data_IF_376314033505
#
_entry.id   IF_376314033505
#
_cell.length_a   1.000
_cell.length_b   1.000
_cell.length_c   1.000
_cell.angle_alpha   90.00
_cell.angle_beta   90.00
_cell.angle_gamma   90.00
#
_symmetry.space_group_name_H-M   'P 1'
#
loop_
_entity.id
_entity.type
_entity.pdbx_description
1 polymer ?
#
# COMPACT_ATOMS: atom_id res chain seq x y z
N UNK A 1 -19.89 -48.05 -29.02
CA UNK A 1 -20.26 -46.22 -28.66
C UNK A 1 -19.22 -45.60 -27.81
N UNK A 2 -18.37 -46.36 -27.10
CA UNK A 2 -17.50 -45.91 -25.97
C UNK A 2 -16.59 -44.56 -26.54
N UNK A 3 -15.99 -44.86 -28.14
CA UNK A 3 -15.02 -44.09 -29.12
C UNK A 3 -15.38 -42.96 -29.57
N UNK A 4 -17.34 -42.71 -29.67
CA UNK A 4 -17.35 -41.43 -30.16
C UNK A 4 -17.83 -40.34 -29.06
N UNK A 5 -18.44 -41.21 -27.58
CA UNK A 5 -18.19 -39.96 -26.70
C UNK A 5 -16.82 -39.50 -26.07
N UNK A 6 -16.42 -40.27 -26.26
CA UNK A 6 -14.58 -39.91 -25.85
C UNK A 6 -13.98 -39.01 -27.15
N UNK A 7 -14.66 -39.02 -28.42
CA UNK A 7 -14.17 -37.77 -29.45
C UNK A 7 -14.93 -36.85 -29.22
N UNK A 8 -15.99 -36.39 -28.61
CA UNK A 8 -17.16 -35.73 -28.50
C UNK A 8 -16.61 -34.81 -27.36
N UNK A 9 -16.16 -35.51 -26.26
CA UNK A 9 -15.53 -34.90 -25.07
C UNK A 9 -14.40 -34.27 -25.27
N UNK A 10 -13.60 -34.97 -26.26
CA UNK A 10 -11.89 -34.27 -26.23
C UNK A 10 -12.38 -32.81 -27.12
N UNK A 11 -13.76 -33.26 -28.06
CA UNK A 11 -13.62 -31.42 -29.00
C UNK A 11 -14.09 -30.92 -28.34
N UNK A 12 -14.89 -30.77 -27.14
CA UNK A 12 -15.88 -29.61 -26.34
C UNK A 12 -14.22 -29.10 -25.65
N UNK A 13 -13.77 -30.13 -24.69
CA UNK A 13 -12.45 -29.46 -24.10
C UNK A 13 -11.50 -28.41 -24.73
N UNK A 14 -11.51 -28.71 -26.56
CA UNK A 14 -10.75 -28.08 -27.55
C UNK A 14 -11.38 -26.85 -27.70
N UNK A 15 -12.52 -27.03 -27.72
CA UNK A 15 -13.32 -25.97 -28.36
C UNK A 15 -13.55 -24.71 -27.07
N UNK A 16 -13.75 -25.53 -26.04
CA UNK A 16 -13.65 -24.51 -24.68
C UNK A 16 -12.37 -24.09 -24.54
N UNK A 17 -10.96 -24.24 -24.62
CA UNK A 17 -9.72 -23.82 -24.49
C UNK A 17 -9.37 -22.78 -25.32
N UNK A 18 -9.91 -23.26 -27.22
CA UNK A 18 -9.85 -22.29 -27.59
C UNK A 18 -10.75 -21.48 -27.22
N UNK A 19 -11.85 -21.16 -26.77
CA UNK A 19 -12.30 -20.46 -26.73
C UNK A 19 -12.09 -19.09 -25.58
N UNK A 20 -11.59 -19.77 -24.35
CA UNK A 20 -10.86 -18.93 -23.37
C UNK A 20 -9.50 -18.10 -23.94
N UNK A 21 -9.03 -18.97 -25.05
CA UNK A 21 -7.79 -18.05 -25.59
C UNK A 21 -7.97 -17.12 -26.60
N UNK A 22 -9.31 -17.14 -27.37
CA UNK A 22 -10.02 -16.26 -28.13
C UNK A 22 -10.09 -14.60 -27.46
N UNK A 23 -11.08 -15.27 -26.17
CA UNK A 23 -11.17 -14.53 -25.08
C UNK A 23 -10.03 -13.31 -24.74
N UNK A 24 -8.82 -14.19 -24.36
CA UNK A 24 -7.66 -13.30 -24.09
C UNK A 24 -6.93 -12.93 -24.86
N UNK A 25 -7.14 -13.34 -25.93
CA UNK A 25 -6.41 -12.37 -27.25
C UNK A 25 -7.20 -11.32 -27.73
N UNK A 26 -9.20 -11.28 -27.54
CA UNK A 26 -9.09 -10.20 -27.80
C UNK A 26 -9.50 -8.42 -26.80
N UNK A 27 -8.58 -9.00 -25.73
CA UNK A 27 -8.64 -8.39 -24.46
C UNK A 27 -6.87 -7.56 -25.04
N UNK A 28 -6.63 -8.10 -25.41
CA UNK A 28 -4.71 -8.04 -25.58
C UNK A 28 -4.38 -7.26 -26.73
N UNK A 29 -5.17 -7.14 -27.93
CA UNK A 29 -4.76 -6.43 -28.69
C UNK A 29 -5.16 -5.11 -29.21
N UNK A 30 -4.43 -3.85 -29.00
CA UNK A 30 -4.98 -2.72 -29.56
C UNK A 30 -4.97 -2.11 -30.73
N UNK A 31 -6.21 -1.97 -31.23
CA UNK A 31 -6.32 -1.54 -32.82
C UNK A 31 -5.12 -0.54 -33.05
N UNK A 32 -4.25 -0.86 -33.76
CA UNK A 32 -3.18 0.53 -34.64
C UNK A 32 -3.88 0.13 -36.45
N UNK A 33 -4.51 1.17 -36.37
CA UNK A 33 -4.37 2.40 -37.82
C UNK A 33 -5.33 3.47 -37.23
N UNK A 34 -4.75 4.65 -36.60
CA UNK A 34 -5.25 5.90 -37.47
C UNK A 34 -3.96 6.94 -37.57
N UNK A 35 -3.61 7.16 -38.28
CA UNK A 35 -2.60 8.43 -38.95
C UNK A 35 -2.05 9.08 -37.54
N UNK A 36 -0.99 9.34 -37.73
CA UNK A 36 -0.07 10.47 -37.03
C UNK A 36 -0.42 11.83 -37.29
N UNK A 37 -1.07 12.58 -36.42
CA UNK A 37 -1.47 14.26 -36.64
C UNK A 37 -0.66 14.69 -35.37
N UNK A 38 1.12 14.93 -35.92
CA UNK A 38 1.68 15.41 -34.70
C UNK A 38 1.04 17.02 -34.27
N UNK A 39 0.49 16.77 -33.07
CA UNK A 39 -0.03 17.70 -32.15
C UNK A 39 1.41 17.88 -31.01
N UNK A 40 2.28 18.73 -30.97
CA UNK A 40 2.81 19.51 -30.06
C UNK A 40 1.86 19.63 -28.76
N UNK A 41 2.11 18.51 -27.96
CA UNK A 41 1.93 18.31 -26.79
C UNK A 41 2.72 19.35 -25.74
N UNK A 42 2.70 20.75 -25.54
CA UNK A 42 3.37 21.86 -24.50
C UNK A 42 3.53 20.45 -23.58
N UNK A 43 4.68 20.05 -23.08
CA UNK A 43 5.14 19.53 -22.04
C UNK A 43 4.43 20.30 -21.10
N UNK A 44 3.35 20.00 -20.47
CA UNK A 44 2.70 20.68 -18.83
C UNK A 44 3.90 20.10 -18.04
N UNK A 45 4.46 21.29 -17.53
CA UNK A 45 5.22 21.16 -16.66
C UNK A 45 5.04 20.65 -15.14
N UNK A 46 5.22 19.03 -15.52
CA UNK A 46 5.20 18.46 -14.06
C UNK A 46 5.61 19.29 -13.11
N UNK A 47 4.50 20.10 -11.86
CA UNK A 47 5.10 20.99 -11.33
C UNK A 47 6.00 19.44 -10.41
N UNK A 48 6.75 19.91 -10.32
CA UNK A 48 8.19 19.30 -8.95
C UNK A 48 7.25 20.03 -7.38
N UNK A 49 7.00 19.03 -7.45
CA UNK A 49 6.49 18.72 -6.03
C UNK A 49 7.66 19.71 -4.98
N UNK A 50 7.53 20.53 -4.91
CA UNK A 50 8.86 21.38 -4.15
C UNK A 50 8.72 20.30 -2.81
N UNK A 51 9.75 20.31 -2.77
CA UNK A 51 10.08 19.12 -1.42
C UNK A 51 9.90 20.29 -0.44
N UNK A 52 8.72 19.74 0.60
CA UNK A 52 8.11 20.68 1.82
C UNK A 52 9.66 20.29 2.28
N UNK A 53 10.69 21.38 1.73
CA UNK A 53 12.05 21.34 2.44
C UNK A 53 11.95 21.81 4.13
N UNK A 54 12.65 21.32 4.80
CA UNK A 54 12.60 21.54 5.98
C UNK A 54 12.75 23.30 6.39
N UNK A 55 12.08 23.92 5.15
CA UNK A 55 11.63 25.38 5.42
C UNK A 55 11.07 25.76 6.38
N UNK A 56 9.92 25.00 6.83
CA UNK A 56 9.50 25.08 8.09
C UNK A 56 9.90 24.93 9.18
N UNK A 57 10.95 23.84 9.26
CA UNK A 57 11.65 24.07 10.38
C UNK A 57 13.01 24.46 10.77
N UNK A 58 13.08 25.43 9.96
CA UNK A 58 14.32 26.85 9.78
C UNK A 58 13.88 27.62 10.78
N UNK A 59 15.28 27.42 11.90
CA UNK A 59 15.53 28.46 12.72
C UNK A 59 14.48 27.50 14.14
N UNK A 60 13.84 26.51 14.12
CA UNK A 60 13.92 25.91 15.29
C UNK A 60 15.12 24.99 16.16
N UNK A 61 15.38 24.70 17.54
CA UNK A 61 16.34 24.21 17.65
C UNK A 61 15.67 22.81 18.25
N UNK A 62 14.63 22.80 18.73
CA UNK A 62 13.94 21.22 19.48
C UNK A 62 12.89 20.97 18.51
N UNK A 63 12.75 19.92 17.79
CA UNK A 63 11.72 19.28 16.92
C UNK A 63 11.35 18.30 17.69
N UNK A 64 9.78 18.31 17.70
CA UNK A 64 9.33 17.03 18.16
C UNK A 64 8.58 16.70 16.75
N UNK A 65 8.43 14.72 17.21
CA UNK A 65 7.94 14.31 16.06
C UNK A 65 6.95 13.38 16.46
N UNK A 66 5.94 12.73 16.17
CA UNK A 66 4.97 11.54 16.57
C UNK A 66 4.91 10.75 15.07
N UNK A 67 5.50 9.93 15.55
CA UNK A 67 4.85 8.55 14.43
C UNK A 67 3.81 8.18 14.53
N UNK A 68 3.02 7.99 13.53
CA UNK A 68 1.41 6.96 13.65
C UNK A 68 1.41 5.42 12.52
N UNK A 69 1.34 4.87 12.87
CA UNK A 69 1.17 3.68 11.80
C UNK A 69 1.37 1.92 12.23
N UNK A 70 1.43 1.91 11.39
CA UNK A 70 1.86 0.11 11.47
C UNK A 70 3.02 -0.77 11.09
N UNK A 71 3.80 -1.97 11.15
CA UNK A 71 4.99 -2.57 11.53
C UNK A 71 5.97 -1.90 10.48
N UNK A 72 5.45 -1.00 9.69
CA UNK A 72 6.41 -0.68 8.52
C UNK A 72 6.78 0.89 9.35
N UNK A 73 5.70 1.76 9.92
CA UNK A 73 6.18 2.47 11.05
C UNK A 73 7.16 2.09 12.02
N UNK A 74 7.05 0.80 12.21
CA UNK A 74 7.52 0.73 13.95
C UNK A 74 9.19 0.11 13.23
N UNK A 75 9.66 -0.34 12.14
CA UNK A 75 10.48 -0.77 11.66
C UNK A 75 10.84 -2.27 12.43
N UNK A 76 9.39 -3.24 12.03
CA UNK A 76 9.64 -4.45 12.52
C UNK A 76 10.64 -5.44 11.85
N UNK A 77 11.11 -6.07 12.84
CA UNK A 77 11.78 -7.05 12.42
C UNK A 77 11.63 -8.93 11.91
N UNK A 78 11.35 -9.63 11.09
CA UNK A 78 10.93 -10.87 11.35
C UNK A 78 12.09 -11.86 12.04
N UNK A 79 13.70 -11.50 12.07
CA UNK A 79 14.19 -11.70 13.08
C UNK A 79 14.35 -10.66 14.20
N UNK A 80 14.27 -11.60 15.37
CA UNK A 80 14.39 -11.35 16.95
C UNK A 80 16.17 -10.48 17.19
N UNK A 81 16.90 -11.51 16.35
CA UNK A 81 18.09 -10.50 16.44
C UNK A 81 18.56 -9.72 15.81
N UNK A 82 17.59 -9.34 14.82
CA UNK A 82 17.83 -8.03 13.78
C UNK A 82 17.07 -7.17 14.38
N UNK A 83 17.62 -5.53 14.50
CA UNK A 83 17.20 -4.43 14.67
C UNK A 83 17.01 -3.78 13.08
N UNK A 84 15.64 -3.18 12.71
CA UNK A 84 15.39 -2.85 11.59
C UNK A 84 15.25 -0.66 12.25
N UNK A 85 16.06 -0.07 12.19
CA UNK A 85 15.72 1.14 11.99
C UNK A 85 14.76 1.61 11.60
N UNK A 86 13.52 3.02 11.90
CA UNK A 86 12.64 2.92 11.27
C UNK A 86 12.93 3.76 10.29
N UNK A 87 12.25 4.21 8.88
CA UNK A 87 12.33 5.31 8.25
C UNK A 87 11.99 6.43 9.12
N UNK A 88 11.49 6.95 9.87
CA UNK A 88 11.15 8.27 10.49
C UNK A 88 12.42 8.31 11.03
N UNK A 89 12.88 7.81 11.79
CA UNK A 89 14.66 7.90 12.62
C UNK A 89 15.77 7.97 11.56
N UNK A 90 15.70 7.31 10.40
CA UNK A 90 16.37 7.90 9.53
C UNK A 90 16.51 9.06 8.43
N UNK A 91 15.36 9.63 8.02
CA UNK A 91 14.33 10.96 7.86
C UNK A 91 14.96 11.81 8.67
N UNK A 92 14.48 11.72 10.20
CA UNK A 92 14.81 12.98 10.78
C UNK A 92 16.55 12.90 11.27
N UNK A 93 17.23 12.12 11.13
CA UNK A 93 18.80 12.08 10.42
C UNK A 93 19.22 12.65 9.65
N UNK A 94 19.17 12.39 8.47
CA UNK A 94 19.08 13.57 7.11
C UNK A 94 18.30 14.74 7.33
N UNK A 95 17.31 15.18 8.00
CA UNK A 95 16.92 16.42 8.28
C UNK A 95 17.78 17.28 9.09
N UNK A 96 17.82 16.75 9.98
CA UNK A 96 18.89 17.14 11.22
C UNK A 96 20.32 17.65 10.78
N UNK A 97 20.55 16.59 10.12
CA UNK A 97 22.17 16.81 9.76
C UNK A 97 22.40 18.34 8.59
N UNK A 98 20.95 18.25 7.41
CA UNK A 98 20.82 19.70 6.71
C UNK A 98 20.96 21.03 7.24
N UNK A 99 19.97 20.91 8.42
CA UNK A 99 19.09 21.93 8.81
C UNK A 99 19.81 22.63 10.54
N UNK A 100 20.45 21.73 10.91
CA UNK A 100 21.46 21.54 12.43
C UNK A 100 20.69 21.80 13.66
N UNK A 101 19.06 20.88 13.96
CA UNK A 101 18.42 21.22 14.80
C UNK A 101 18.86 19.84 15.88
N UNK A 102 17.91 19.94 16.75
CA UNK A 102 17.62 18.47 17.74
C UNK A 102 16.40 18.16 17.59
N UNK A 103 15.96 16.69 17.80
CA UNK A 103 15.12 16.02 17.45
C UNK A 103 14.30 14.87 18.34
N UNK A 104 13.63 14.93 18.84
CA UNK A 104 12.97 13.85 19.23
C UNK A 104 11.47 13.19 19.00
N UNK A 105 11.78 11.91 18.65
CA UNK A 105 10.69 11.00 18.78
C UNK A 105 10.38 10.11 19.10
N UNK A 106 8.90 10.41 19.02
CA UNK A 106 7.89 9.06 19.69
C UNK A 106 6.88 8.51 19.36
N UNK A 107 7.30 7.35 19.00
CA UNK A 107 6.28 6.19 18.00
C UNK A 107 5.77 5.63 18.18
N UNK A 108 4.55 5.64 17.97
CA UNK A 108 3.29 4.75 18.74
C UNK A 108 3.02 3.65 17.67
N UNK A 109 3.66 3.00 16.72
CA UNK A 109 2.96 2.50 15.81
C UNK A 109 3.32 0.88 16.21
N UNK A 110 2.22 0.10 15.88
CA UNK A 110 1.87 -1.29 16.02
C UNK A 110 1.54 -2.29 15.24
N UNK A 111 2.21 -3.32 15.06
CA UNK A 111 2.23 -4.47 14.27
C UNK A 111 0.62 -4.57 13.99
N UNK A 112 0.24 -4.97 12.73
CA UNK A 112 -1.25 -5.12 12.47
C UNK A 112 -1.75 -3.76 12.35
N UNK A 113 -1.79 -2.84 13.04
CA UNK A 113 -2.37 -1.74 12.51
C UNK A 113 -2.94 -1.48 11.49
N UNK A 114 -4.24 -1.35 11.69
CA UNK A 114 -5.08 -1.33 10.28
C UNK A 114 -5.92 0.44 10.73
N UNK A 115 -6.47 0.93 9.40
CA UNK A 115 -7.22 2.37 9.49
C UNK A 115 -8.09 2.28 10.68
N UNK A 116 -8.95 1.31 11.10
CA UNK A 116 -9.92 1.57 12.45
C UNK A 116 -9.51 1.37 13.19
N UNK A 117 -8.42 0.34 13.46
CA UNK A 117 -7.35 0.38 14.47
C UNK A 117 -6.77 1.07 14.83
N UNK A 118 -6.52 2.33 14.00
CA UNK A 118 -6.00 3.73 14.45
C UNK A 118 -6.75 4.11 14.84
N UNK A 119 -7.87 5.01 14.67
CA UNK A 119 -8.78 5.45 15.15
C UNK A 119 -9.64 5.02 16.19
N UNK A 120 -9.42 3.67 16.56
CA UNK A 120 -10.34 3.00 17.80
C UNK A 120 -8.99 3.32 18.57
N UNK A 121 -8.05 2.69 18.98
CA UNK A 121 -7.05 2.40 19.61
C UNK A 121 -5.84 3.31 20.12
N UNK A 122 -5.23 3.95 18.83
CA UNK A 122 -3.85 4.91 18.92
C UNK A 122 -4.55 6.37 19.03
N UNK A 123 -5.08 6.82 18.62
CA UNK A 123 -6.25 8.10 18.15
C UNK A 123 -7.35 8.36 19.50
N UNK A 124 -7.79 7.65 20.19
CA UNK A 124 -8.34 7.58 21.25
C UNK A 124 -7.61 7.63 22.82
N UNK A 125 -5.99 7.41 22.24
CA UNK A 125 -5.07 7.28 23.79
C UNK A 125 -4.93 8.88 23.90
N UNK A 126 -4.72 8.88 25.06
CA UNK A 126 -5.09 10.44 25.60
C UNK A 126 -3.08 10.38 25.56
N UNK A 127 -2.87 10.48 25.83
CA UNK A 127 -0.96 10.33 25.54
C UNK A 127 -0.15 10.38 23.90
N UNK A 128 -1.52 9.81 23.25
CA UNK A 128 -0.78 9.66 21.45
C UNK A 128 -1.53 11.12 21.48
N UNK A 129 -2.51 11.63 21.87
CA UNK A 129 -2.88 12.59 21.70
C UNK A 129 -2.62 13.88 22.14
N UNK A 130 -1.61 14.53 23.05
CA UNK A 130 -1.00 15.13 23.73
C UNK A 130 0.27 15.29 23.18
N UNK A 131 1.12 13.75 22.64
CA UNK A 131 1.78 14.31 21.60
C UNK A 131 1.51 14.45 20.07
N UNK A 132 0.68 14.18 19.32
CA UNK A 132 0.62 14.98 18.04
C UNK A 132 0.13 16.29 18.46
N UNK A 133 -0.59 17.09 19.32
CA UNK A 133 -0.64 18.13 19.82
C UNK A 133 0.48 19.17 19.90
N UNK A 134 1.44 18.23 20.30
CA UNK A 134 2.78 19.11 20.93
C UNK A 134 3.56 18.87 19.35
N UNK A 135 3.54 17.97 18.66
CA UNK A 135 4.40 18.05 17.83
C UNK A 135 4.37 18.78 16.56
N UNK A 136 5.86 19.28 16.01
CA UNK A 136 6.48 19.67 14.64
C UNK A 136 6.16 18.86 13.35
N UNK A 137 6.25 17.35 13.31
CA UNK A 137 6.19 16.66 12.65
C UNK A 137 5.28 15.41 12.85
N UNK A 138 4.59 15.12 11.96
CA UNK A 138 3.52 13.51 12.18
C UNK A 138 3.82 12.76 10.83
N UNK A 139 4.42 11.52 10.94
CA UNK A 139 4.51 10.63 10.19
C UNK A 139 3.37 9.66 10.59
N UNK A 140 2.98 9.52 9.04
CA UNK A 140 1.13 8.55 9.16
C UNK A 140 1.78 7.53 7.97
N UNK A 141 1.72 6.43 8.79
CA UNK A 141 2.04 4.98 7.74
C UNK A 141 0.75 3.70 7.93
N UNK A 142 -0.21 3.85 7.21
CA UNK A 142 -1.54 2.59 7.64
C UNK A 142 -2.27 2.44 6.09
N UNK A 143 -2.44 1.53 5.99
CA UNK A 143 -3.31 0.99 4.74
C UNK A 143 -3.19 -0.61 4.37
N UNK A 144 -1.61 -0.91 4.50
CA UNK A 144 -1.55 -1.93 4.31
C UNK A 144 -1.76 -3.33 4.85
N UNK A 145 -2.57 -2.94 5.91
CA UNK A 145 -2.72 -3.90 6.87
C UNK A 145 -4.61 -4.02 6.46
N UNK A 146 -5.30 -3.04 6.09
CA UNK A 146 -6.64 -3.06 5.55
C UNK A 146 -6.53 -3.72 4.39
N UNK A 147 -5.48 -3.91 3.42
CA UNK A 147 -5.26 -4.59 1.93
C UNK A 147 -5.64 -6.27 2.65
N UNK A 148 -4.58 -6.14 3.44
CA UNK A 148 -4.16 -7.77 3.69
C UNK A 148 -5.40 -8.36 5.00
N UNK A 149 -6.14 -7.79 5.55
CA UNK A 149 -7.03 -7.96 6.02
C UNK A 149 -8.63 -8.08 4.86
N UNK A 150 -8.76 -7.27 4.07
CA UNK A 150 -9.93 -7.45 2.88
C UNK A 150 -9.13 -8.91 2.17
N UNK A 151 -7.98 -9.17 1.61
CA UNK A 151 -7.41 -9.84 1.11
C UNK A 151 -7.79 -11.05 1.62
N UNK A 152 -7.43 -11.58 3.18
CA UNK A 152 -8.18 -12.65 3.98
C UNK A 152 -9.41 -13.02 3.44
N UNK A 153 -10.73 -12.00 3.88
CA UNK A 153 -12.01 -11.84 3.68
C UNK A 153 -12.25 -12.53 1.96
N UNK A 154 -11.66 -11.87 1.44
CA UNK A 154 -11.37 -12.21 -0.54
C UNK A 154 -11.59 -13.73 -0.26
N UNK A 155 -10.31 -14.01 0.42
CA UNK A 155 -9.82 -15.32 -0.39
C UNK A 155 -11.07 -16.50 0.83
N UNK A 156 -11.67 -16.64 1.66
CA UNK A 156 -12.57 -17.19 2.36
C UNK A 156 -13.74 -16.94 1.43
N UNK A 157 -14.27 -15.45 0.48
CA UNK A 157 -15.16 -15.91 -0.04
C UNK A 157 -15.07 -16.81 -1.71
N UNK A 158 -13.86 -16.78 -2.26
CA UNK A 158 -13.29 -17.11 -3.38
C UNK A 158 -13.76 -18.64 -3.06
N UNK A 159 -12.96 -18.74 -1.89
CA UNK A 159 -12.71 -20.63 -1.78
C UNK A 159 -14.24 -21.11 -0.97
N UNK A 160 -15.06 -20.40 -0.78
CA UNK A 160 -16.35 -20.72 -0.16
C UNK A 160 -16.37 -21.43 1.06
N UNK A 161 -15.19 -20.94 2.14
CA UNK A 161 -14.71 -21.11 3.00
C UNK A 161 -14.65 -20.77 4.56
N UNK A 162 -15.14 -21.12 5.68
CA UNK A 162 -14.96 -20.32 7.24
C UNK A 162 -13.70 -20.39 7.56
N UNK A 163 -12.76 -20.77 7.20
CA UNK A 163 -11.26 -20.94 7.33
C UNK A 163 -10.81 -19.64 7.98
N UNK A 164 -10.34 -19.48 9.04
CA UNK A 164 -9.47 -18.51 9.70
C UNK A 164 -8.57 -18.35 9.03
N UNK A 165 -7.55 -17.40 9.07
CA UNK A 165 -6.13 -17.21 8.30
C UNK A 165 -5.98 -16.54 8.81
N UNK A 166 -4.59 -17.28 9.41
CA UNK A 166 -3.28 -16.04 10.34
C UNK A 166 -2.86 -15.13 9.55
N UNK A 167 -2.75 -14.95 8.70
CA UNK A 167 -1.84 -14.03 7.80
C UNK A 167 -2.85 -14.20 5.92
N UNK A 168 -2.28 -13.02 5.50
CA UNK A 168 -2.88 -12.84 3.82
C UNK A 168 -2.04 -13.98 3.49
N UNK A 169 -0.11 -14.12 3.62
CA UNK A 169 0.59 -14.90 2.98
C UNK A 169 -0.09 -16.39 3.32
N UNK A 170 -0.65 -16.52 4.17
CA UNK A 170 -1.18 -17.94 4.28
C UNK A 170 -2.47 -18.01 3.57
N UNK A 171 -3.30 -17.19 3.43
CA UNK A 171 -4.90 -17.19 2.63
C UNK A 171 -4.57 -17.51 1.08
N UNK A 172 -3.49 -16.57 0.86
CA UNK A 172 -2.74 -16.60 -0.86
C UNK A 172 -2.03 -17.80 -1.02
N UNK A 173 -1.72 -18.39 -0.67
CA UNK A 173 -0.95 -19.87 -0.34
C UNK A 173 -1.87 -20.86 -0.75
N UNK A 174 -2.63 -20.68 0.23
CA UNK A 174 -4.11 -21.52 0.35
C UNK A 174 -5.17 -21.57 -1.33
N UNK A 175 -5.08 -20.27 -1.57
CA UNK A 175 -5.64 -19.67 -2.92
C UNK A 175 -5.01 -20.21 -3.81
N UNK A 176 -4.24 -20.11 -3.92
CA UNK A 176 -3.16 -20.56 -5.19
C UNK A 176 -3.21 -22.12 -5.58
N UNK A 177 -2.68 -23.04 -4.36
CA UNK A 177 -3.08 -24.54 -4.61
C UNK A 177 -4.38 -24.74 -4.58
N UNK A 178 -5.63 -24.27 -4.52
CA UNK A 178 -6.98 -24.13 -4.97
C UNK A 178 -7.07 -23.83 -6.36
N UNK A 179 -6.61 -22.81 -6.63
CA UNK A 179 -6.11 -22.66 -8.37
C UNK A 179 -5.50 -23.71 -8.99
N UNK A 180 -4.38 -24.10 -8.62
CA UNK A 180 -4.37 -25.27 -9.57
C UNK A 180 -4.55 -26.87 -9.48
N UNK A 181 -5.96 -27.22 -8.71
CA UNK A 181 -6.71 -27.68 -8.56
C UNK A 181 -8.26 -27.52 -9.61
N UNK A 182 -8.72 -26.14 -9.57
CA UNK A 182 -9.48 -25.52 -10.24
C UNK A 182 -9.22 -24.38 -10.95
N UNK A 183 -9.00 -24.22 -11.74
CA UNK A 183 -9.02 -23.14 -12.62
C UNK A 183 -9.68 -22.23 -13.01
N UNK A 184 -11.04 -22.60 -13.13
CA UNK A 184 -12.00 -21.21 -13.00
C UNK A 184 -11.99 -20.26 -11.18
N UNK A 185 -11.10 -21.03 -10.70
CA UNK A 185 -11.49 -19.65 -9.52
C UNK A 185 -11.00 -18.31 -10.06
N UNK A 186 -10.01 -18.57 -11.08
CA UNK A 186 -9.03 -17.43 -11.18
C UNK A 186 -10.08 -16.10 -12.24
N UNK A 187 -11.43 -16.76 -12.51
CA UNK A 187 -12.46 -15.60 -12.95
C UNK A 187 -13.08 -15.31 -11.79
N UNK A 188 -13.43 -15.97 -10.39
CA UNK A 188 -13.61 -15.06 -9.31
C UNK A 188 -12.99 -14.64 -8.50
N UNK A 189 -11.44 -14.62 -8.50
CA UNK A 189 -10.39 -14.14 -8.32
C UNK A 189 -10.90 -12.57 -9.10
N UNK A 190 -10.84 -12.47 -10.21
CA UNK A 190 -10.77 -11.48 -10.97
C UNK A 190 -12.14 -10.57 -10.89
N UNK A 191 -13.25 -10.98 -10.24
CA UNK A 191 -14.54 -10.55 -10.04
C UNK A 191 -14.25 -9.88 -8.68
N UNK A 192 -13.69 -10.67 -7.91
CA UNK A 192 -13.54 -10.14 -6.54
C UNK A 192 -12.78 -8.87 -6.69
N UNK A 193 -11.77 -9.05 -7.13
CA UNK A 193 -10.87 -7.70 -7.30
C UNK A 193 -11.07 -6.46 -8.23
N UNK A 194 -11.90 -6.82 -9.14
CA UNK A 194 -13.00 -5.70 -9.87
C UNK A 194 -13.83 -5.32 -9.30
N UNK A 195 -14.77 -5.77 -7.90
CA UNK A 195 -16.20 -5.85 -6.66
C UNK A 195 -15.19 -5.04 -5.17
N UNK A 196 -13.81 -4.67 -5.57
CA UNK A 196 -13.60 -4.16 -4.06
C UNK A 196 -13.83 -3.32 -3.31
N UNK A 197 -14.52 -3.16 -2.62
CA UNK A 197 -15.00 -2.33 -1.84
C UNK A 197 -14.09 -1.49 -1.10
N UNK A 198 -14.29 -0.17 -1.25
CA UNK A 198 -13.04 0.80 -0.98
C UNK A 198 -13.58 2.22 0.63
N UNK A 199 -15.09 1.94 0.34
CA UNK A 199 -15.68 2.41 1.20
C UNK A 199 -15.10 3.03 2.62
N UNK A 200 -14.87 1.29 3.92
CA UNK A 200 -14.57 1.53 5.19
C UNK A 200 -13.38 2.07 5.06
N UNK A 201 -12.40 2.15 3.74
CA UNK A 201 -11.01 2.74 4.16
C UNK A 201 -11.08 4.04 3.79
N UNK A 202 -12.07 4.45 3.14
CA UNK A 202 -11.94 5.87 2.73
C UNK A 202 -12.85 6.47 3.86
N UNK A 203 -13.83 5.70 4.51
CA UNK A 203 -14.23 6.72 5.75
C UNK A 203 -13.17 6.73 7.06
N UNK A 204 -12.63 5.61 6.99
CA UNK A 204 -11.66 5.22 8.34
C UNK A 204 -10.39 6.40 7.85
N UNK A 205 -9.89 6.78 6.74
CA UNK A 205 -9.19 7.63 6.19
C UNK A 205 -9.53 9.04 6.63
N UNK A 206 -10.56 9.19 6.42
CA UNK A 206 -11.37 10.50 6.63
C UNK A 206 -11.16 10.69 8.26
N UNK A 207 -11.86 10.06 8.80
CA UNK A 207 -11.90 9.96 10.28
C UNK A 207 -10.71 10.16 10.98
N UNK A 208 -9.36 9.58 10.48
CA UNK A 208 -8.18 9.59 10.94
C UNK A 208 -7.70 10.85 10.45
N UNK A 209 -7.73 11.51 9.43
CA UNK A 209 -7.61 12.91 8.99
C UNK A 209 -8.10 13.77 10.06
N UNK A 210 -9.05 13.72 9.85
CA UNK A 210 -10.10 14.83 10.73
C UNK A 210 -9.61 14.61 12.18
N UNK A 211 -9.62 14.14 12.83
CA UNK A 211 -8.64 13.82 14.27
C UNK A 211 -7.69 14.44 13.81
N UNK A 212 -6.15 13.95 13.31
CA UNK A 212 -4.80 14.15 13.44
C UNK A 212 -5.13 15.48 13.39
N UNK A 213 -6.14 16.38 12.12
CA UNK A 213 -5.88 18.01 11.79
C UNK A 213 -6.47 18.56 13.03
N UNK A 214 -7.65 17.99 13.84
CA UNK A 214 -8.31 18.88 14.67
C UNK A 214 -7.38 18.98 16.02
N UNK A 215 -6.29 17.91 16.50
CA UNK A 215 -5.83 18.05 17.23
C UNK A 215 -3.88 18.72 17.25
N UNK A 216 -3.80 18.66 15.51
CA UNK A 216 -2.07 19.13 14.97
C UNK A 216 -1.74 20.84 15.71
N UNK A 217 -0.97 20.77 15.85
CA UNK A 217 -0.51 22.26 15.67
C UNK A 217 -0.51 23.11 14.20
N UNK A 218 -1.07 24.01 14.37
CA UNK A 218 -1.19 25.01 12.82
C UNK A 218 -0.63 25.00 11.98
N UNK A 219 1.29 24.99 12.32
CA UNK A 219 2.45 25.00 11.82
C UNK A 219 3.11 23.72 11.78
N UNK A 220 2.19 22.41 11.75
CA UNK A 220 2.75 21.30 11.86
C UNK A 220 2.51 20.27 10.76
N UNK A 221 3.82 20.06 10.31
CA UNK A 221 3.95 19.54 8.68
C UNK A 221 3.40 17.92 9.31
N UNK A 222 2.66 17.11 8.54
CA UNK A 222 2.08 15.86 8.38
C UNK A 222 2.84 15.40 6.70
N UNK A 223 3.41 14.07 6.84
CA UNK A 223 3.58 13.02 6.54
C UNK A 223 3.07 12.09 6.25
N UNK A 224 2.69 11.97 5.16
CA UNK A 224 1.85 9.91 4.72
C UNK A 224 2.62 9.82 3.66
N UNK A 225 2.75 7.83 3.80
CA UNK A 225 3.41 7.15 2.94
C UNK A 225 1.97 6.87 2.16
N UNK A 226 2.19 6.74 1.04
CA UNK A 226 1.24 5.54 0.45
C UNK A 226 1.58 4.41 0.54
N UNK A 227 1.08 3.15 -0.25
CA UNK A 227 0.81 1.81 0.27
C UNK A 227 1.85 1.42 -1.14
N UNK A 228 2.90 0.41 -0.79
CA UNK A 228 3.26 -0.50 -1.28
C UNK A 228 2.65 -1.63 -1.58
N UNK A 229 3.09 -2.08 -2.52
CA UNK A 229 2.61 -3.31 -3.08
C UNK A 229 3.25 -4.74 -2.47
N UNK A 230 2.48 -5.24 -1.05
CA UNK A 230 3.28 -5.91 -0.15
C UNK A 230 3.07 -7.44 -0.44
N UNK A 231 2.42 -7.59 -1.91
CA UNK A 231 2.30 -9.17 -2.39
C UNK A 231 3.23 -9.44 -3.73
N UNK A 232 3.88 -8.27 -3.59
CA UNK A 232 5.31 -8.27 -5.29
C UNK A 232 5.56 -9.75 -5.32
N UNK A 233 6.24 -9.52 -4.40
CA UNK A 233 7.06 -10.97 -3.76
C UNK A 233 6.38 -12.12 -3.55
N UNK A 234 5.09 -12.16 -3.72
CA UNK A 234 4.13 -13.21 -3.15
C UNK A 234 4.24 -14.84 -4.19
N UNK A 235 4.83 -14.33 -5.00
CA UNK A 235 4.93 -15.85 -6.40
C UNK A 235 3.13 -15.84 -6.67
N UNK A 236 2.37 -14.60 -6.48
CA UNK A 236 0.84 -14.76 -7.06
C UNK A 236 1.19 -15.04 -8.84
N UNK A 237 -0.10 -15.55 -9.43
CA UNK A 237 -0.65 -15.19 -11.14
C UNK A 237 -0.56 -14.35 -11.46
N UNK A 238 0.15 -13.73 -12.51
CA UNK A 238 0.23 -12.45 -13.14
C UNK A 238 -0.83 -11.44 -13.30
N UNK A 239 -2.08 -12.33 -13.40
CA UNK A 239 -3.24 -11.65 -13.31
C UNK A 239 -3.71 -11.15 -11.98
N UNK A 240 -3.69 -11.82 -11.28
CA UNK A 240 -3.59 -11.58 -10.25
C UNK A 240 -3.06 -10.20 -9.19
N UNK A 241 -1.63 -10.65 -9.62
CA UNK A 241 -0.39 -9.31 -9.03
C UNK A 241 -1.25 -8.20 -9.89
N UNK A 242 -1.75 -7.77 -10.64
CA UNK A 242 -2.30 -6.80 -11.70
C UNK A 242 -3.36 -6.60 -11.29
N UNK A 243 -4.45 -7.23 -10.52
CA UNK A 243 -5.73 -6.97 -9.93
C UNK A 243 -5.17 -6.27 -8.25
N UNK A 244 -4.25 -6.98 -8.14
CA UNK A 244 -4.22 -6.42 -6.30
C UNK A 244 -3.20 -4.94 -6.59
N UNK A 245 -2.23 -4.96 -7.74
CA UNK A 245 -1.61 -3.34 -7.97
C UNK A 245 -2.82 -2.50 -8.25
N UNK A 246 -3.71 -2.79 -8.99
CA UNK A 246 -5.12 -2.06 -9.54
C UNK A 246 -5.63 -1.61 -7.57
N UNK A 247 -5.97 -2.40 -7.03
CA UNK A 247 -6.68 -2.58 -5.91
C UNK A 247 -5.99 -1.03 -4.96
N UNK A 248 -4.37 -1.38 -4.70
CA UNK A 248 -3.55 -0.63 -4.50
C UNK A 248 -3.27 0.62 -4.61
N UNK A 249 -3.33 0.85 -6.49
CA UNK A 249 -3.70 1.91 -6.75
C UNK A 249 -4.84 2.97 -6.17
N UNK A 250 -5.78 2.51 -6.04
CA UNK A 250 -7.40 2.62 -5.96
C UNK A 250 -7.10 3.45 -4.16
N UNK A 251 -6.48 2.92 -3.08
CA UNK A 251 -6.39 3.60 -2.48
C UNK A 251 -5.51 4.22 -2.07
N UNK A 252 -4.02 3.77 -3.10
CA UNK A 252 -3.72 5.65 -3.17
C UNK A 252 -4.20 6.55 -3.78
N UNK A 253 -5.03 6.41 -4.92
CA UNK A 253 -5.98 7.48 -5.11
C UNK A 253 -6.45 7.94 -3.59
N UNK A 254 -7.48 7.38 -3.07
CA UNK A 254 -7.84 8.15 -2.14
C UNK A 254 -6.58 8.77 -0.87
N UNK A 255 -5.95 7.79 -0.53
CA UNK A 255 -4.95 8.77 0.54
C UNK A 255 -4.59 10.28 -0.07
N UNK A 256 -4.30 10.28 -1.64
CA UNK A 256 -3.86 11.66 -2.08
C UNK A 256 -4.70 12.30 -2.74
N UNK A 257 -6.21 11.80 -2.53
CA UNK A 257 -7.66 12.99 -2.64
C UNK A 257 -7.82 13.90 -1.62
N UNK A 258 -7.21 12.92 -0.33
CA UNK A 258 -7.49 14.14 0.75
C UNK A 258 -6.29 15.39 1.15
N UNK A 259 -5.30 14.76 0.35
CA UNK A 259 -3.78 15.47 1.05
C UNK A 259 -3.72 17.05 1.11
N UNK A 260 -4.90 17.65 -0.21
CA UNK A 260 -5.26 19.42 0.34
C UNK A 260 -6.03 19.65 1.42
N UNK A 261 -6.74 18.71 1.73
CA UNK A 261 -7.91 19.37 1.98
C UNK A 261 -7.51 18.96 3.87
N UNK A 262 -6.27 18.31 3.94
CA UNK A 262 -6.24 17.89 5.42
C UNK A 262 -4.61 18.77 5.82
N UNK A 263 -4.32 18.92 4.39
CA UNK A 263 -2.73 19.63 4.11
C UNK A 263 -1.68 18.88 4.87
N UNK A 264 -1.32 17.75 4.22
CA UNK A 264 -0.31 16.83 4.22
C UNK A 264 0.55 16.21 3.03
N UNK A 265 1.46 16.26 3.34
CA UNK A 265 2.50 15.33 1.96
C UNK A 265 2.11 14.48 1.70
N UNK A 266 2.44 13.40 0.85
CA UNK A 266 2.00 12.08 0.52
C UNK A 266 3.78 11.81 0.04
N UNK A 267 4.50 10.60 0.80
CA UNK A 267 5.96 10.23 0.43
C UNK A 267 5.42 9.12 -0.93
N UNK A 268 5.49 9.01 -1.75
CA UNK A 268 5.39 7.90 -2.74
C UNK A 268 6.31 6.92 -2.78
N UNK A 269 6.07 6.11 -1.73
CA UNK A 269 6.67 4.44 -1.66
C UNK A 269 6.02 3.44 -3.17
N UNK A 270 4.85 3.59 -3.13
CA UNK A 270 4.25 2.75 -4.25
C UNK A 270 5.24 2.66 -5.81
N UNK A 271 5.91 3.74 -5.81
CA UNK A 271 6.54 4.32 -6.92
C UNK A 271 8.07 3.52 -6.93
N UNK A 272 8.41 3.22 -5.77
CA UNK A 272 9.51 3.06 -5.65
C UNK A 272 9.90 1.90 -5.72
N UNK A 273 11.49 1.31 -4.85
CA UNK A 273 12.23 0.17 -5.12
C UNK A 273 11.35 -0.71 -3.94
N UNK A 274 10.94 0.33 -2.87
CA UNK A 274 10.56 -0.42 -1.27
C UNK A 274 9.99 -2.17 -1.58
N UNK A 275 9.38 -2.52 -2.85
CA UNK A 275 8.81 -3.68 -2.72
C UNK A 275 10.07 -4.64 -3.11
N UNK A 276 11.55 -4.18 -3.61
CA UNK A 276 12.54 -5.01 -3.74
C UNK A 276 13.47 -5.04 -2.55
N UNK A 277 13.05 -4.47 -1.90
CA UNK A 277 13.96 -4.43 -0.45
C UNK A 277 13.30 -4.74 0.55
N UNK A 278 12.64 -6.00 0.69
CA UNK A 278 12.00 -6.19 1.67
C UNK A 278 12.21 -7.74 2.16
N UNK A 279 12.19 -7.84 3.57
CA UNK A 279 12.33 -9.04 4.60
C UNK A 279 12.19 -10.52 3.83
N UNK A 280 12.81 -11.77 4.68
CA UNK A 280 12.45 -12.94 4.22
C UNK A 280 10.71 -13.03 3.97
N UNK A 281 9.88 -12.45 4.82
CA UNK A 281 8.52 -12.79 5.17
C UNK A 281 7.84 -12.36 3.67
N UNK A 282 8.50 -11.27 2.40
CA UNK A 282 8.18 -10.62 1.34
C UNK A 282 6.99 -9.41 1.76
N UNK A 283 6.96 -9.09 2.81
CA UNK A 283 6.18 -8.16 3.20
C UNK A 283 6.37 -7.07 3.90
N UNK A 284 7.56 -6.87 4.36
CA UNK A 284 8.39 -5.92 5.58
C UNK A 284 9.36 -5.52 5.08
N UNK A 285 9.62 -4.28 4.70
CA UNK A 285 10.82 -3.42 4.34
C UNK A 285 11.87 -4.21 5.00
N UNK A 286 13.05 -4.35 4.49
CA UNK A 286 14.31 -4.36 5.77
C UNK A 286 15.11 -3.35 5.15
N UNK A 287 16.26 -3.02 6.07
CA UNK A 287 17.06 -1.63 6.41
C UNK A 287 17.38 -1.22 5.20
N UNK A 288 17.33 -1.54 4.05
CA UNK A 288 17.53 -1.05 2.92
C UNK A 288 16.08 -0.26 2.41
N UNK A 289 15.03 -1.12 2.11
CA UNK A 289 13.57 -0.83 1.90
C UNK A 289 13.37 0.59 3.12
N UNK A 290 13.49 0.52 4.33
CA UNK A 290 13.53 1.39 5.09
C UNK A 290 14.19 3.06 4.59
N UNK A 291 15.33 2.67 4.51
CA UNK A 291 16.04 4.10 3.98
C UNK A 291 15.54 4.76 2.48
N UNK A 292 14.95 3.91 1.87
CA UNK A 292 14.10 4.30 0.57
C UNK A 292 13.41 4.89 0.72
N UNK A 293 12.12 4.55 2.04
CA UNK A 293 10.92 5.40 2.50
C UNK A 293 11.73 6.88 3.34
N UNK A 294 12.56 6.48 3.78
CA UNK A 294 13.40 7.73 4.39
C UNK A 294 13.28 8.60 3.24
N UNK A 295 14.58 8.26 2.02
CA UNK A 295 14.72 8.88 0.96
C UNK A 295 13.41 9.55 0.37
N UNK A 296 12.69 8.66 0.23
CA UNK A 296 11.27 9.53 -0.33
C UNK A 296 10.76 10.98 0.34
N UNK A 297 10.65 10.47 2.13
CA UNK A 297 9.97 11.64 2.20
C UNK A 297 11.17 13.29 2.46
N UNK A 298 12.37 12.56 2.42
CA UNK A 298 13.51 13.63 1.90
C UNK A 298 14.17 14.48 0.86
N UNK A 299 12.97 13.84 -0.12
CA UNK A 299 12.99 14.71 -1.34
C UNK A 299 14.65 14.39 -1.93
N UNK A 300 14.75 12.79 -2.02
CA UNK A 300 16.02 12.58 -2.79
C UNK A 300 15.64 10.94 -3.57
#
# INVERSE_FOLDING_TARGET
MLGKIIRTAVVFLLTGLLAVTAVITYVTVPDTDETVVEKETQAEETGMIESVTASSLTGRQDVHVTVLGDSIAKGYSDDENVVIEPYSSLAMKQMAAKEDFQYEITNYARNGLDSEGMNDKILSDEEVCDSVNRSDIIFVTVGSNDLLNECKSAVQEILDTDTKFKSAGEALKVLRESVAGNPLLVLKIIETLEQWDYQVFEANWIEMMNRISAMKKEDAWIVVTNIYNPVANLNVPSTMDRGVENVIRNMNQIIEKYAEEYDYQVADIFSSEVCDHVQPDGLHPDQTGQQIIADQICGK
#
